data_IF_956318700540
#
_entry.id   IF_956318700540
#
_cell.length_a   1.000
_cell.length_b   1.000
_cell.length_c   1.000
_cell.angle_alpha   90.00
_cell.angle_beta   90.00
_cell.angle_gamma   90.00
#
_symmetry.space_group_name_H-M   'P 1'
#
loop_
_entity.id
_entity.type
_entity.pdbx_description
1 polymer ?
#
# COMPACT_ATOMS: atom_id res chain seq x y z
N UNK A 1 -13.70 7.72 -5.51
CA UNK A 1 -13.09 6.59 -4.59
C UNK A 1 -12.11 6.03 -6.24
N UNK A 2 -10.58 5.75 -5.39
CA UNK A 2 -9.94 5.20 -6.62
C UNK A 2 -9.18 3.77 -6.07
N UNK A 3 -8.80 2.85 -6.43
CA UNK A 3 -8.48 1.59 -6.20
C UNK A 3 -7.16 1.71 -7.10
N UNK A 4 -5.86 1.66 -6.56
CA UNK A 4 -4.41 1.30 -6.94
C UNK A 4 -4.22 -0.35 -6.75
N UNK A 5 -3.43 -1.24 -7.58
CA UNK A 5 -2.94 -1.98 -6.87
C UNK A 5 -1.39 -1.36 -7.50
N UNK A 6 -0.47 -2.37 -5.93
CA UNK A 6 0.79 -1.44 -5.89
C UNK A 6 1.77 -3.41 -5.98
N UNK A 7 2.98 -2.91 -6.26
CA UNK A 7 3.78 -3.88 -5.35
C UNK A 7 4.67 -3.42 -3.97
N UNK A 8 5.07 -3.79 -3.34
CA UNK A 8 6.03 -3.48 -1.95
C UNK A 8 7.10 -4.44 -2.73
N UNK A 9 8.39 -4.45 -2.78
CA UNK A 9 9.59 -4.19 -3.40
C UNK A 9 10.50 -4.09 -2.25
N UNK A 10 10.02 -3.16 -1.38
CA UNK A 10 11.28 -3.04 0.00
C UNK A 10 10.48 -2.48 0.99
N UNK A 11 11.17 -2.79 1.87
CA UNK A 11 10.84 -2.11 3.59
C UNK A 11 12.28 -1.25 4.08
N UNK A 12 11.28 -0.01 4.32
CA UNK A 12 12.37 0.57 4.68
C UNK A 12 13.99 0.70 4.02
N UNK A 13 14.88 0.08 4.27
CA UNK A 13 16.21 -0.13 3.57
C UNK A 13 16.63 -1.47 2.97
N UNK A 14 16.04 -2.59 2.89
CA UNK A 14 15.79 -4.08 2.77
C UNK A 14 15.30 -4.09 1.90
N UNK A 15 15.39 -4.56 1.14
CA UNK A 15 15.05 -5.03 -0.85
C UNK A 15 14.23 -6.87 -0.05
N UNK A 16 12.87 -6.52 -0.91
CA UNK A 16 11.92 -7.65 -0.50
C UNK A 16 11.80 -8.42 -2.18
N UNK A 17 11.45 -9.29 -1.85
CA UNK A 17 10.80 -9.95 -3.06
C UNK A 17 9.60 -8.89 -3.26
N UNK A 18 8.86 -9.42 -4.50
CA UNK A 18 8.22 -8.06 -4.89
C UNK A 18 6.70 -8.69 -4.42
N UNK A 19 5.80 -8.14 -3.81
CA UNK A 19 4.48 -8.64 -2.75
C UNK A 19 3.24 -7.77 -3.26
N UNK A 20 2.31 -8.38 -4.01
CA UNK A 20 1.19 -7.53 -4.33
C UNK A 20 0.24 -7.17 -3.01
N UNK A 21 0.08 -5.47 -3.09
CA UNK A 21 -1.18 -4.90 -2.23
C UNK A 21 -2.16 -3.85 -2.71
N UNK A 22 -3.17 -3.77 -2.04
CA UNK A 22 -4.19 -2.76 -2.62
C UNK A 22 -4.70 -1.55 -1.92
N UNK A 23 -4.40 -0.22 -2.19
CA UNK A 23 -4.51 0.58 -1.61
C UNK A 23 -5.83 1.54 -2.32
N UNK A 24 -6.60 1.93 -1.32
CA UNK A 24 -8.27 2.61 -1.68
C UNK A 24 -7.98 4.26 -1.57
N UNK A 25 -8.23 4.80 -1.94
CA UNK A 25 -8.01 6.21 -1.91
C UNK A 25 -9.92 7.07 -2.23
N UNK A 26 -10.25 7.77 -0.48
CA UNK A 26 -11.51 8.83 -1.01
C UNK A 26 -10.55 10.32 -0.87
N UNK A 27 -11.59 10.62 -2.05
CA UNK A 27 -11.41 12.43 -1.92
C UNK A 27 -12.54 13.46 -1.11
N UNK A 28 -12.39 14.00 -0.67
CA UNK A 28 -13.46 14.97 0.50
C UNK A 28 -14.17 16.04 -1.10
N UNK A 29 -14.70 17.02 -0.77
CA UNK A 29 -15.36 17.91 -1.68
C UNK A 29 -14.16 18.88 -2.19
N UNK A 30 -13.58 19.21 -1.50
CA UNK A 30 -12.66 20.06 -1.43
C UNK A 30 -11.26 19.63 -2.30
N UNK A 31 -11.34 18.32 -2.98
CA UNK A 31 -10.45 17.13 -3.92
C UNK A 31 -8.82 17.04 -3.13
N UNK A 32 -9.11 17.33 -1.62
CA UNK A 32 -8.52 16.84 -0.75
C UNK A 32 -8.50 14.92 -0.17
N UNK A 33 -7.25 14.23 -0.02
CA UNK A 33 -7.52 13.08 0.70
C UNK A 33 -8.38 13.51 2.13
N UNK A 34 -9.24 11.78 1.86
CA UNK A 34 -10.25 12.24 3.44
C UNK A 34 -10.25 10.95 4.08
N UNK A 35 -9.87 9.87 3.19
CA UNK A 35 -10.03 8.66 3.92
C UNK A 35 -8.35 7.54 3.05
N UNK A 36 -7.72 6.70 3.42
CA UNK A 36 -7.26 6.15 2.65
C UNK A 36 -7.41 4.54 3.73
N UNK A 37 -7.63 3.54 2.92
CA UNK A 37 -7.14 2.29 3.51
C UNK A 37 -6.32 1.22 2.77
N UNK A 38 -5.19 0.87 2.80
CA UNK A 38 -4.05 -0.10 2.45
C UNK A 38 -4.40 -1.67 3.12
N UNK A 39 -4.58 -2.49 2.14
CA UNK A 39 -4.77 -3.89 2.32
C UNK A 39 -4.13 -4.58 1.31
N UNK A 40 -2.41 -4.91 2.28
CA UNK A 40 -1.56 -5.67 2.13
C UNK A 40 -1.45 -6.88 3.68
N UNK A 41 -0.59 -8.24 2.71
CA UNK A 41 0.13 -9.14 3.69
C UNK A 41 1.37 -8.87 3.47
N UNK A 42 2.49 -7.67 3.50
CA UNK A 42 3.32 -7.62 3.34
C UNK A 42 4.64 -8.68 4.54
N UNK A 43 4.81 -9.15 3.88
CA UNK A 43 5.83 -10.41 5.20
C UNK A 43 7.04 -9.15 5.47
N UNK A 44 7.37 -8.82 7.04
CA UNK A 44 8.02 -8.86 7.53
C UNK A 44 9.58 -8.93 7.24
N UNK A 45 10.58 -8.42 6.88
CA UNK A 45 12.32 -8.26 6.97
C UNK A 45 12.56 -10.03 8.29
N UNK A 46 12.83 -10.70 7.99
CA UNK A 46 13.24 -11.91 8.92
C UNK A 46 12.20 -13.08 9.58
N UNK A 47 10.82 -12.01 8.75
CA UNK A 47 9.55 -13.52 9.07
C UNK A 47 9.92 -14.31 7.94
N UNK A 48 9.42 -15.54 7.94
CA UNK A 48 9.10 -16.58 6.63
C UNK A 48 7.92 -17.28 6.21
#
# INVERSE_FOLDING_TARGET
>A
RAVIEYNADSWGKTKLPSQAGVAVYELGMNWKMHAARIYDDVTPPGEK
#
